data_IF_392576194916
#
_entry.id   IF_392576194916
#
_cell.length_a   1.000
_cell.length_b   1.000
_cell.length_c   1.000
_cell.angle_alpha   90.00
_cell.angle_beta   90.00
_cell.angle_gamma   90.00
#
_symmetry.space_group_name_H-M   'P 1'
#
loop_
_entity.id
_entity.type
_entity.pdbx_description
1 polymer ?
#
# COMPACT_ATOMS: atom_id res chain seq x y z
N UNK A 1 13.22 -42.72 -22.86
CA UNK A 1 14.39 -42.17 -23.02
C UNK A 1 14.30 -40.95 -21.77
N UNK A 2 15.15 -41.39 -20.75
CA UNK A 2 14.66 -40.25 -19.71
C UNK A 2 15.94 -39.66 -19.53
N UNK A 3 16.20 -38.40 -19.31
CA UNK A 3 17.50 -37.70 -18.54
C UNK A 3 17.61 -37.86 -17.10
N UNK A 4 18.91 -38.18 -16.48
CA UNK A 4 19.03 -37.60 -14.64
C UNK A 4 19.73 -36.31 -14.47
N UNK A 5 19.28 -35.36 -13.68
CA UNK A 5 20.79 -34.80 -13.08
C UNK A 5 19.61 -33.71 -12.08
N UNK A 6 19.66 -34.06 -10.69
CA UNK A 6 20.63 -33.99 -9.71
C UNK A 6 20.35 -31.77 -9.33
N UNK A 7 19.13 -31.88 -8.37
CA UNK A 7 19.79 -31.35 -6.69
C UNK A 7 20.36 -30.10 -7.19
N UNK A 8 20.06 -28.86 -6.39
CA UNK A 8 20.49 -28.56 -4.73
C UNK A 8 19.34 -26.99 -5.02
N UNK A 9 18.34 -27.14 -4.33
CA UNK A 9 18.63 -26.79 -2.66
C UNK A 9 17.53 -26.01 -2.12
N UNK A 10 17.49 -26.28 -0.68
CA UNK A 10 16.75 -25.50 0.23
C UNK A 10 15.20 -25.38 0.01
N UNK A 11 14.94 -26.20 1.44
CA UNK A 11 12.93 -26.31 1.83
C UNK A 11 13.15 -25.14 2.70
N UNK A 12 12.18 -24.08 2.02
CA UNK A 12 11.70 -23.38 3.42
C UNK A 12 10.67 -22.51 2.71
N UNK A 13 9.07 -22.98 3.17
CA UNK A 13 7.98 -22.02 3.41
C UNK A 13 6.98 -23.14 3.46
N UNK A 14 6.49 -23.45 4.96
CA UNK A 14 5.27 -23.76 5.46
C UNK A 14 4.92 -23.86 6.53
N UNK A 15 4.16 -22.57 6.79
CA UNK A 15 3.10 -22.01 8.21
C UNK A 15 2.84 -20.89 8.31
N UNK A 16 1.37 -21.19 7.86
CA UNK A 16 0.86 -19.67 8.13
C UNK A 16 -0.99 -20.73 8.60
N UNK A 17 -1.22 -20.85 9.60
CA UNK A 17 -2.44 -20.99 10.01
C UNK A 17 -2.35 -20.80 11.62
N UNK A 18 -2.93 -19.61 11.86
CA UNK A 18 -3.56 -19.37 13.28
C UNK A 18 -5.14 -20.24 13.59
N UNK A 19 -5.48 -20.79 14.72
CA UNK A 19 -6.29 -19.38 15.43
C UNK A 19 -6.24 -19.21 17.12
N UNK A 20 -6.10 -18.15 17.37
CA UNK A 20 -7.55 -17.24 18.62
C UNK A 20 -7.61 -18.53 19.53
N UNK A 21 -7.63 -18.42 20.82
CA UNK A 21 -8.43 -18.08 21.72
C UNK A 21 -8.15 -17.85 23.26
N UNK A 22 -8.16 -16.88 23.95
CA UNK A 22 -8.59 -17.25 25.85
C UNK A 22 -7.09 -16.81 26.42
N UNK A 23 -7.08 -15.60 26.99
CA UNK A 23 -7.15 -14.92 28.31
C UNK A 23 -8.04 -15.32 29.99
N UNK A 24 -7.57 -14.75 30.59
CA UNK A 24 -6.21 -15.01 31.50
C UNK A 24 -6.84 -15.89 32.69
N UNK A 25 -6.15 -16.14 33.76
CA UNK A 25 -6.49 -16.56 35.24
C UNK A 25 -5.04 -16.57 35.87
N UNK A 26 -5.24 -15.98 36.87
CA UNK A 26 -4.09 -16.02 38.06
C UNK A 26 -3.36 -17.12 38.73
N UNK A 27 -1.84 -16.98 38.93
CA UNK A 27 -1.94 -17.35 39.99
C UNK A 27 -0.63 -17.03 41.01
N UNK A 28 -0.94 -16.42 42.14
CA UNK A 28 -0.21 -16.52 43.33
C UNK A 28 0.79 -16.98 43.22
N UNK A 29 2.26 -16.29 43.93
CA UNK A 29 3.39 -16.87 44.36
C UNK A 29 4.11 -15.54 45.17
N UNK A 30 3.85 -16.00 46.40
CA UNK A 30 4.60 -15.09 47.79
C UNK A 30 6.08 -15.63 47.93
N UNK A 31 6.20 -14.45 48.65
CA UNK A 31 7.58 -14.65 49.68
C UNK A 31 8.85 -15.04 49.53
N UNK A 32 9.91 -14.11 49.33
CA UNK A 32 10.94 -13.50 50.69
C UNK A 32 12.14 -13.37 49.79
N UNK A 33 12.83 -12.53 50.28
CA UNK A 33 14.22 -12.10 50.66
C UNK A 33 15.45 -11.41 50.08
N UNK A 34 15.59 -10.24 50.46
CA UNK A 34 16.91 -9.53 49.85
C UNK A 34 18.01 -9.95 50.88
N UNK A 35 19.16 -9.90 50.22
CA UNK A 35 19.97 -9.94 50.48
C UNK A 35 21.40 -9.57 49.26
N UNK A 36 22.25 -8.76 49.42
CA UNK A 36 23.58 -7.70 48.84
C UNK A 36 24.43 -9.23 48.85
N UNK A 37 25.02 -9.06 47.38
CA UNK A 37 26.53 -8.76 47.45
C UNK A 37 27.11 -9.25 45.87
N UNK A 38 27.47 -8.21 44.58
CA UNK A 38 29.12 -8.26 44.52
C UNK A 38 28.71 -7.98 42.94
N UNK A 39 29.31 -6.35 42.41
CA UNK A 39 29.88 -6.06 41.56
C UNK A 39 31.27 -5.94 41.16
N UNK A 40 31.96 -6.38 40.28
CA UNK A 40 33.17 -6.41 40.15
C UNK A 40 33.42 -6.32 39.02
N UNK A 41 34.13 -5.46 38.06
CA UNK A 41 34.98 -5.49 36.84
C UNK A 41 34.74 -4.26 35.89
N UNK A 42 35.11 -3.10 35.23
CA UNK A 42 35.28 -2.24 33.96
C UNK A 42 36.07 -1.54 34.15
N UNK A 43 37.03 -1.27 34.41
CA UNK A 43 38.58 -0.51 33.71
C UNK A 43 38.30 0.50 33.13
N UNK A 44 39.66 1.18 33.38
CA UNK A 44 39.66 1.93 32.29
C UNK A 44 41.47 2.94 32.63
N UNK A 45 42.70 1.76 32.46
CA UNK A 45 43.87 3.09 32.38
C UNK A 45 44.35 4.29 32.62
N UNK A 46 45.55 4.12 33.61
CA UNK A 46 47.02 4.18 33.29
C UNK A 46 47.13 5.79 32.45
N UNK A 47 47.45 6.76 32.86
CA UNK A 47 48.25 7.49 32.39
C UNK A 47 49.23 8.42 33.78
N UNK A 48 50.72 8.13 34.04
CA UNK A 48 51.74 8.02 34.68
C UNK A 48 52.24 9.50 34.47
N UNK A 49 52.40 9.91 35.62
CA UNK A 49 54.05 10.91 36.07
C UNK A 49 54.22 10.55 37.58
N UNK A 50 55.09 11.56 38.03
CA UNK A 50 55.77 11.60 38.93
C UNK A 50 56.16 11.29 40.51
N UNK A 51 57.01 10.64 40.92
CA UNK A 51 56.92 10.60 42.21
C UNK A 51 57.41 11.87 42.53
N UNK A 52 56.83 12.41 43.56
CA UNK A 52 57.10 13.45 44.59
C UNK A 52 56.98 13.46 46.03
N UNK A 53 57.94 13.19 47.01
CA UNK A 53 58.32 13.49 48.12
C UNK A 53 57.45 14.56 48.64
N UNK A 54 57.19 13.72 49.54
CA UNK A 54 55.81 14.69 50.56
C UNK A 54 55.24 14.08 51.86
N UNK A 55 55.92 14.46 52.42
CA UNK A 55 56.43 14.21 54.35
C UNK A 55 55.00 13.42 54.65
N UNK A 56 55.51 12.22 55.26
CA UNK A 56 54.64 11.39 56.33
C UNK A 56 54.80 12.27 57.41
N UNK A 57 53.82 12.68 58.00
CA UNK A 57 53.33 13.18 59.10
C UNK A 57 53.01 11.85 60.27
N UNK A 58 54.15 11.70 61.10
CA UNK A 58 53.93 11.09 62.46
C UNK A 58 52.91 10.50 63.02
N UNK A 59 52.58 9.65 63.11
CA UNK A 59 51.72 8.41 63.86
C UNK A 59 53.23 8.41 64.95
N UNK A 60 52.80 9.47 65.96
CA UNK A 60 53.77 9.24 67.38
C UNK A 60 53.11 7.92 68.09
N UNK A 61 54.21 6.79 67.84
CA UNK A 61 54.67 6.09 68.61
C UNK A 61 55.60 6.48 69.90
N UNK A 62 54.53 7.46 70.88
CA UNK A 62 54.44 7.56 72.38
C UNK A 62 54.16 6.55 73.01
N UNK A 63 54.76 5.82 73.70
CA UNK A 63 54.16 5.07 74.79
C UNK A 63 53.46 6.02 76.27
N UNK A 64 52.19 6.45 75.69
CA UNK A 64 51.52 7.17 76.83
C UNK A 64 52.02 6.43 78.03
N UNK A 65 51.86 7.08 78.97
CA UNK A 65 51.88 6.79 80.45
C UNK A 65 50.95 6.20 80.49
N UNK A 66 49.97 4.94 81.69
CA UNK A 66 48.80 5.17 81.80
C UNK A 66 48.24 5.99 82.56
N UNK A 67 46.72 6.55 81.50
CA UNK A 67 46.07 7.61 81.78
C UNK A 67 45.11 7.15 83.44
N UNK A 68 44.85 7.67 83.99
CA UNK A 68 43.89 7.38 85.36
C UNK A 68 42.81 8.00 85.41
N UNK A 69 42.50 9.36 84.60
CA UNK A 69 41.35 10.03 83.80
C UNK A 69 41.35 10.44 82.79
N UNK A 70 40.38 10.94 81.94
CA UNK A 70 40.52 11.76 80.73
C UNK A 70 41.19 12.82 80.88
N UNK A 71 41.30 13.68 81.52
CA UNK A 71 42.68 14.59 81.99
C UNK A 71 43.97 14.40 81.33
N UNK A 72 44.29 13.05 81.60
CA UNK A 72 45.93 12.61 81.51
C UNK A 72 46.21 12.59 80.18
N UNK A 73 45.13 12.58 79.06
CA UNK A 73 45.24 12.46 77.93
C UNK A 73 45.24 13.58 77.16
N UNK A 74 46.64 13.77 76.14
CA UNK A 74 46.96 15.26 75.72
C UNK A 74 46.07 14.88 74.10
N UNK A 75 45.49 16.26 74.10
CA UNK A 75 44.46 16.61 72.97
C UNK A 75 43.70 17.72 72.81
N UNK A 76 43.34 18.22 71.55
CA UNK A 76 42.68 18.86 71.88
C UNK A 76 40.67 19.47 72.14
N UNK A 77 40.08 19.82 73.06
CA UNK A 77 38.67 19.67 73.73
C UNK A 77 38.03 19.93 71.97
N UNK A 78 37.25 19.10 71.13
CA UNK A 78 36.22 20.07 70.20
C UNK A 78 35.19 19.45 70.41
N UNK A 79 34.53 20.02 70.07
CA UNK A 79 32.59 19.82 69.84
C UNK A 79 32.50 18.09 69.21
N UNK A 80 33.43 17.82 68.57
CA UNK A 80 33.24 16.28 67.65
C UNK A 80 34.07 15.44 67.97
N UNK A 81 35.02 15.76 69.51
CA UNK A 81 35.61 14.61 70.16
C UNK A 81 36.47 15.20 71.45
N UNK A 82 36.45 14.15 72.27
CA UNK A 82 37.31 14.37 73.45
C UNK A 82 38.24 13.19 74.00
N UNK A 83 39.45 14.25 74.35
CA UNK A 83 40.34 12.81 74.82
C UNK A 83 39.52 12.03 76.24
N UNK A 84 39.79 10.69 75.50
CA UNK A 84 39.22 10.17 76.93
C UNK A 84 40.47 8.52 77.28
N UNK A 85 40.29 8.28 78.47
CA UNK A 85 41.13 7.49 79.24
C UNK A 85 40.36 6.12 79.15
N UNK A 86 40.36 4.76 78.25
CA UNK A 86 39.93 4.11 78.30
C UNK A 86 40.05 2.91 79.40
N UNK A 87 39.37 1.85 79.66
CA UNK A 87 39.38 0.93 81.20
C UNK A 87 40.99 0.11 81.26
N UNK A 88 41.59 -0.23 79.59
CA UNK A 88 42.76 -0.76 79.54
C UNK A 88 43.58 -0.02 79.82
N UNK A 89 43.89 1.48 80.57
CA UNK A 89 44.72 2.93 80.41
C UNK A 89 45.31 3.18 79.79
N UNK A 90 44.75 3.13 78.39
CA UNK A 90 45.09 3.92 77.43
C UNK A 90 44.53 5.24 76.63
N UNK A 91 45.08 5.99 76.75
CA UNK A 91 44.30 7.50 75.70
C UNK A 91 44.15 6.89 74.48
N UNK A 92 42.56 7.70 73.98
CA UNK A 92 42.56 7.51 72.80
C UNK A 92 41.36 8.92 72.59
N UNK A 93 40.26 8.45 71.40
CA UNK A 93 39.48 9.78 71.39
C UNK A 93 37.93 9.29 71.27
N UNK A 94 37.35 9.87 71.95
CA UNK A 94 35.53 9.47 72.05
C UNK A 94 34.47 10.39 70.86
N UNK A 95 34.87 9.88 70.18
CA UNK A 95 34.98 10.74 68.81
C UNK A 95 33.00 10.93 68.49
N UNK A 96 32.27 11.96 68.10
CA UNK A 96 31.04 12.02 68.24
C UNK A 96 30.44 11.32 66.47
N UNK A 97 29.51 10.78 66.44
CA UNK A 97 29.39 10.20 65.47
C UNK A 97 29.10 10.62 64.02
N UNK A 98 29.18 10.19 63.01
CA UNK A 98 29.50 11.33 61.93
C UNK A 98 28.02 11.65 61.47
N UNK A 99 27.95 12.91 61.38
CA UNK A 99 27.07 13.99 61.53
C UNK A 99 26.40 14.42 62.42
N UNK A 100 26.64 14.43 63.93
CA UNK A 100 27.00 15.00 64.91
C UNK A 100 26.99 16.49 64.94
N UNK A 101 26.24 17.70 65.27
CA UNK A 101 26.27 18.92 65.32
C UNK A 101 27.33 19.99 65.65
N UNK A 102 28.00 20.46 65.11
CA UNK A 102 29.18 21.29 65.84
C UNK A 102 29.07 22.90 65.47
N UNK A 103 29.83 23.61 65.79
CA UNK A 103 29.69 24.77 65.56
C UNK A 103 30.99 25.49 66.08
N UNK A 104 31.77 24.22 65.49
CA UNK A 104 33.51 24.94 65.16
C UNK A 104 34.00 25.72 63.89
N UNK A 105 34.09 26.82 64.06
CA UNK A 105 34.85 27.23 62.81
C UNK A 105 33.62 27.66 61.55
N UNK A 106 33.74 27.10 60.39
CA UNK A 106 32.84 27.15 59.40
C UNK A 106 32.40 25.79 59.23
N UNK A 107 32.57 24.61 60.31
CA UNK A 107 32.12 23.31 60.79
C UNK A 107 30.59 23.13 60.68
N UNK A 108 29.72 22.61 60.40
CA UNK A 108 27.95 22.10 60.65
C UNK A 108 28.00 20.53 61.24
N UNK A 109 28.93 19.62 61.07
CA UNK A 109 29.26 18.19 61.13
C UNK A 109 30.01 17.86 61.59
N UNK A 110 30.17 16.69 62.53
CA UNK A 110 31.45 16.04 62.76
C UNK A 110 31.42 14.90 61.92
N UNK A 111 33.20 14.85 61.55
CA UNK A 111 33.06 13.82 60.57
C UNK A 111 33.62 12.02 60.93
N UNK A 112 33.26 12.14 62.26
CA UNK A 112 33.49 10.30 62.88
C UNK A 112 34.79 10.03 63.37
N UNK A 113 35.91 11.71 63.04
CA UNK A 113 37.40 11.39 63.19
C UNK A 113 37.78 12.14 63.95
N UNK A 114 37.17 13.19 65.17
CA UNK A 114 36.58 14.16 65.42
C UNK A 114 36.86 15.53 64.91
N UNK A 115 36.76 15.56 63.94
CA UNK A 115 36.97 17.08 62.96
C UNK A 115 35.69 18.01 63.27
N UNK A 116 35.31 18.99 63.22
CA UNK A 116 34.36 19.95 62.70
C UNK A 116 34.26 20.14 61.46
N UNK A 117 33.88 19.71 60.66
CA UNK A 117 33.38 19.48 58.77
C UNK A 117 32.09 20.36 58.61
N UNK A 118 32.55 21.53 57.26
CA UNK A 118 31.47 22.23 56.82
C UNK A 118 30.05 21.15 56.36
N UNK A 119 30.81 19.82 55.61
CA UNK A 119 29.30 18.92 55.37
C UNK A 119 29.85 17.28 55.58
N UNK A 120 29.39 16.31 55.38
CA UNK A 120 29.38 15.18 55.85
C UNK A 120 27.95 13.71 54.77
N UNK A 121 27.40 15.25 54.56
CA UNK A 121 26.43 14.72 53.66
C UNK A 121 25.70 15.88 53.04
N UNK A 122 24.79 15.88 51.88
CA UNK A 122 24.63 16.57 50.74
C UNK A 122 23.12 17.32 51.43
N UNK A 123 22.27 17.35 52.36
CA UNK A 123 21.82 17.75 53.39
C UNK A 123 22.34 19.25 54.34
N UNK A 124 24.06 18.87 54.45
CA UNK A 124 24.37 20.08 55.08
C UNK A 124 24.71 21.08 54.57
N UNK A 125 24.71 21.29 53.10
CA UNK A 125 25.11 22.18 52.01
C UNK A 125 23.83 22.60 51.66
N UNK A 126 23.64 24.52 51.46
CA UNK A 126 22.42 24.87 50.56
C UNK A 126 22.57 24.21 49.22
N UNK A 127 23.22 24.22 48.47
CA UNK A 127 23.86 23.73 47.69
C UNK A 127 23.19 22.65 47.32
N UNK A 128 22.92 21.62 48.44
CA UNK A 128 22.75 20.10 48.64
C UNK A 128 23.60 19.39 47.73
N UNK A 129 25.23 19.91 48.19
CA UNK A 129 26.28 18.85 47.33
C UNK A 129 27.15 19.26 48.73
N UNK A 130 27.66 18.09 48.99
CA UNK A 130 28.86 18.02 49.38
C UNK A 130 29.92 17.40 48.98
N UNK A 131 31.31 17.81 49.15
CA UNK A 131 32.30 17.90 48.18
C UNK A 131 33.06 16.54 48.64
N UNK A 132 33.98 15.74 48.39
CA UNK A 132 34.84 14.91 48.36
C UNK A 132 35.59 15.48 49.66
N UNK A 133 35.98 16.12 49.92
CA UNK A 133 37.26 17.19 50.81
C UNK A 133 36.09 17.60 52.00
N UNK A 134 34.88 17.16 52.34
CA UNK A 134 33.87 18.09 53.21
C UNK A 134 33.36 19.76 53.33
N UNK A 135 34.02 20.23 52.04
CA UNK A 135 33.16 21.57 51.84
C UNK A 135 32.17 21.38 50.68
N UNK A 136 31.27 22.16 50.95
CA UNK A 136 30.08 22.69 50.50
C UNK A 136 30.39 22.88 48.87
N UNK A 137 30.08 22.14 48.14
CA UNK A 137 30.35 23.12 46.44
C UNK A 137 29.51 23.58 46.31
N UNK A 138 29.42 25.29 45.75
CA UNK A 138 28.57 25.91 45.15
C UNK A 138 27.67 25.48 43.90
N UNK A 139 26.33 25.56 44.04
CA UNK A 139 25.10 25.18 43.09
C UNK A 139 25.44 25.43 41.90
N UNK A 140 25.24 24.74 40.69
CA UNK A 140 26.01 25.21 39.20
C UNK A 140 24.85 24.29 38.37
N UNK A 141 24.67 24.82 37.23
CA UNK A 141 23.84 24.29 36.12
C UNK A 141 23.97 23.48 34.85
N UNK A 142 24.75 22.43 35.57
CA UNK A 142 25.45 21.23 35.22
C UNK A 142 26.08 20.09 35.86
N UNK A 143 25.76 20.04 37.18
CA UNK A 143 25.92 18.72 38.04
C UNK A 143 24.48 18.09 38.48
N UNK A 144 23.84 17.58 37.55
CA UNK A 144 22.92 16.57 37.76
C UNK A 144 22.41 16.43 38.94
N UNK A 145 22.10 17.67 39.86
CA UNK A 145 21.09 17.80 40.76
C UNK A 145 20.17 19.06 40.66
N UNK A 146 19.26 18.79 40.98
CA UNK A 146 18.03 19.84 40.87
C UNK A 146 18.58 20.91 42.10
N UNK A 147 19.22 22.01 42.43
CA UNK A 147 19.42 22.81 43.43
C UNK A 147 19.99 24.03 42.81
N UNK A 148 19.88 24.99 43.83
CA UNK A 148 20.04 26.68 43.45
C UNK A 148 18.74 26.83 43.19
N UNK A 149 18.37 27.65 42.35
CA UNK A 149 17.07 28.26 41.89
C UNK A 149 17.04 27.64 40.39
N UNK A 150 17.86 26.37 39.65
CA UNK A 150 17.02 25.31 39.12
C UNK A 150 15.57 25.13 39.38
N UNK A 151 14.97 25.08 38.09
CA UNK A 151 13.30 24.80 38.12
C UNK A 151 13.35 22.82 37.96
N UNK A 152 13.95 22.57 37.05
CA UNK A 152 14.33 21.34 36.84
C UNK A 152 16.28 20.72 37.18
N UNK A 153 16.40 19.47 36.59
CA UNK A 153 17.87 19.04 36.76
C UNK A 153 18.85 19.82 35.93
N UNK A 154 19.61 20.41 36.34
CA UNK A 154 20.28 21.31 35.34
C UNK A 154 19.70 22.70 34.67
N UNK A 155 18.76 22.73 34.42
CA UNK A 155 18.30 23.81 33.70
C UNK A 155 16.74 24.83 34.31
N UNK A 156 16.46 25.90 33.81
CA UNK A 156 15.41 27.04 34.00
C UNK A 156 16.33 27.64 35.53
N UNK A 157 15.28 29.21 35.58
CA UNK A 157 15.51 29.88 36.79
C UNK A 157 16.66 30.65 36.55
N UNK A 158 17.98 30.89 36.86
CA UNK A 158 19.33 31.39 36.29
C UNK A 158 19.96 30.80 35.38
N UNK A 159 19.64 29.32 35.64
CA UNK A 159 20.90 28.81 34.21
C UNK A 159 20.56 29.46 32.59
N UNK A 160 21.99 29.19 31.70
CA UNK A 160 21.88 29.54 30.99
C UNK A 160 20.92 28.48 29.13
N UNK A 161 20.95 27.40 30.01
CA UNK A 161 19.23 26.54 29.62
C UNK A 161 18.53 26.22 29.93
N UNK A 162 17.56 26.70 29.46
CA UNK A 162 16.04 26.70 29.46
C UNK A 162 15.62 25.32 29.30
N UNK A 163 14.67 24.85 30.15
CA UNK A 163 14.22 23.66 30.29
C UNK A 163 13.40 22.69 29.17
N UNK A 164 13.51 22.13 29.04
CA UNK A 164 12.97 21.01 27.71
C UNK A 164 11.20 20.71 27.95
N UNK A 165 10.52 20.39 27.29
CA UNK A 165 8.75 20.26 27.60
C UNK A 165 8.65 18.76 28.89
N UNK A 166 7.94 18.98 29.61
CA UNK A 166 7.73 18.00 30.61
C UNK A 166 8.67 18.56 31.57
N UNK A 167 9.65 19.61 31.56
CA UNK A 167 10.60 19.53 32.68
C UNK A 167 10.15 20.27 33.82
N UNK A 168 10.24 20.63 34.71
CA UNK A 168 10.14 21.69 35.53
C UNK A 168 10.10 22.59 35.43
N UNK A 169 8.71 23.88 35.97
CA UNK A 169 8.95 25.41 35.39
C UNK A 169 8.37 25.93 36.49
N UNK A 170 8.82 27.03 36.98
CA UNK A 170 8.34 28.37 37.66
C UNK A 170 7.87 29.55 36.64
N UNK A 171 8.47 29.66 35.94
CA UNK A 171 7.56 30.58 35.24
C UNK A 171 7.79 30.38 33.38
N UNK A 172 7.26 31.34 32.04
CA UNK A 172 7.06 31.13 30.59
C UNK A 172 8.56 30.83 30.25
N UNK A 173 9.54 31.76 30.56
CA UNK A 173 10.96 31.76 30.34
C UNK A 173 12.28 30.88 30.90
N UNK A 174 11.60 29.82 31.98
CA UNK A 174 12.25 28.72 32.32
C UNK A 174 11.90 27.39 31.54
N UNK A 175 11.52 27.37 30.24
CA UNK A 175 10.73 26.77 29.20
C UNK A 175 11.70 27.27 27.88
N UNK A 176 12.41 26.30 26.67
CA UNK A 176 12.57 26.60 25.38
C UNK A 176 11.58 26.81 24.57
N UNK A 177 9.96 26.47 24.89
CA UNK A 177 8.79 26.92 24.19
C UNK A 177 8.17 27.85 24.74
N UNK A 178 9.11 28.38 25.82
CA UNK A 178 8.03 30.13 26.63
C UNK A 178 7.10 29.77 27.01
N UNK A 179 6.62 28.68 27.51
CA UNK A 179 5.29 28.43 28.07
C UNK A 179 5.13 27.32 29.21
N UNK A 180 4.57 27.89 30.22
CA UNK A 180 5.11 26.81 31.46
C UNK A 180 3.86 26.90 31.64
N UNK A 181 3.10 25.52 32.10
CA UNK A 181 1.48 25.22 32.38
C UNK A 181 1.98 24.18 33.09
N UNK A 182 1.01 24.83 34.69
CA UNK A 182 1.21 23.46 35.99
C UNK A 182 2.57 22.99 36.79
N UNK A 183 3.12 24.08 36.40
CA UNK A 183 4.95 23.85 36.83
C UNK A 183 5.50 23.12 35.89
N UNK A 184 4.91 22.62 34.72
CA UNK A 184 5.69 21.73 33.31
C UNK A 184 5.94 23.09 32.18
N UNK A 185 7.09 22.69 31.69
CA UNK A 185 7.33 23.25 30.54
C UNK A 185 6.32 22.03 29.09
N UNK A 186 5.14 23.26 28.72
CA UNK A 186 4.40 22.76 27.57
C UNK A 186 5.20 22.39 26.27
N UNK A 187 4.76 21.24 25.96
CA UNK A 187 5.29 21.03 24.34
C UNK A 187 4.82 22.52 23.55
N UNK A 188 5.64 23.40 22.47
CA UNK A 188 5.53 23.98 21.64
C UNK A 188 5.71 23.86 19.98
N UNK A 189 4.97 24.36 19.22
CA UNK A 189 5.74 24.30 17.76
C UNK A 189 6.46 24.87 17.23
N UNK A 190 7.34 25.37 18.10
CA UNK A 190 8.33 26.68 17.62
C UNK A 190 9.30 26.22 18.56
N UNK A 191 9.49 25.13 19.29
CA UNK A 191 10.59 25.60 20.67
C UNK A 191 11.93 24.20 19.96
N UNK A 192 12.00 24.18 18.98
CA UNK A 192 13.09 23.65 17.93
C UNK A 192 13.66 22.05 18.45
N UNK A 193 12.18 21.37 19.28
CA UNK A 193 12.45 19.94 19.69
C UNK A 193 11.47 19.76 19.38
N UNK A 194 11.25 18.36 18.64
CA UNK A 194 10.47 17.19 18.52
C UNK A 194 9.79 16.75 19.75
N UNK A 195 8.67 16.81 20.04
CA UNK A 195 8.25 16.73 21.41
C UNK A 195 6.90 16.50 21.22
N UNK A 196 5.83 16.45 22.83
CA UNK A 196 4.65 16.08 22.60
C UNK A 196 3.82 15.43 21.37
N UNK A 197 2.94 15.91 20.54
CA UNK A 197 2.18 15.22 19.52
C UNK A 197 2.66 15.64 17.95
N UNK A 198 4.06 16.36 18.07
CA UNK A 198 4.84 16.78 16.90
C UNK A 198 5.52 15.00 16.40
N UNK A 199 4.90 15.25 15.04
CA UNK A 199 5.58 14.44 13.70
C UNK A 199 7.14 14.80 13.28
N UNK A 200 7.35 15.88 13.17
CA UNK A 200 8.55 16.69 13.18
C UNK A 200 9.16 17.35 13.93
N UNK A 201 10.04 18.05 13.85
CA UNK A 201 10.43 18.75 14.85
C UNK A 201 9.72 20.16 14.43
N UNK A 202 9.14 20.82 15.81
CA UNK A 202 8.05 21.71 15.49
C UNK A 202 6.57 21.94 14.74
N UNK A 203 6.53 20.40 14.28
CA UNK A 203 5.45 20.54 12.95
C UNK A 203 4.70 19.24 13.03
N UNK A 204 3.89 18.67 12.36
CA UNK A 204 2.93 17.64 12.98
C UNK A 204 2.36 17.32 13.55
N UNK A 205 1.23 16.59 13.57
CA UNK A 205 0.23 16.02 14.72
C UNK A 205 -0.92 17.23 14.58
N UNK A 206 -1.83 16.93 15.50
CA UNK A 206 -3.22 17.60 15.79
C UNK A 206 -2.98 19.11 15.60
N UNK A 207 -2.13 19.83 16.96
CA UNK A 207 -1.79 20.86 17.21
C UNK A 207 -0.89 21.68 16.52
N UNK A 208 -0.28 21.30 15.58
CA UNK A 208 0.94 22.13 14.90
C UNK A 208 0.51 21.93 13.56
N UNK A 209 1.02 23.23 12.69
CA UNK A 209 0.72 23.20 11.37
C UNK A 209 1.68 21.89 10.63
N UNK A 210 1.56 21.67 9.87
CA UNK A 210 1.95 20.79 8.59
C UNK A 210 3.45 20.90 8.21
N UNK A 211 3.94 19.60 8.54
CA UNK A 211 5.45 19.42 8.09
C UNK A 211 5.74 19.71 6.84
N UNK A 212 6.96 20.64 6.63
CA UNK A 212 7.97 20.62 5.11
C UNK A 212 8.31 19.32 4.39
N UNK A 213 8.62 19.70 3.03
CA UNK A 213 9.24 18.34 2.62
C UNK A 213 10.86 17.72 3.49
N UNK A 214 11.03 16.52 3.91
CA UNK A 214 12.13 15.79 4.77
C UNK A 214 12.06 15.75 6.00
N UNK A 215 10.62 16.25 6.51
CA UNK A 215 10.40 16.61 8.06
C UNK A 215 9.73 15.38 8.14
N UNK A 216 9.79 14.59 9.68
CA UNK A 216 9.23 13.57 9.89
C UNK A 216 7.43 13.90 9.71
N UNK A 217 7.21 12.73 9.69
CA UNK A 217 5.74 12.23 9.79
C UNK A 217 5.00 10.85 10.23
N UNK A 218 4.15 10.71 10.59
CA UNK A 218 3.18 9.31 10.68
C UNK A 218 2.10 9.58 10.33
N UNK A 219 1.37 10.38 10.00
CA UNK A 219 0.09 10.32 8.45
C UNK A 219 0.40 11.39 7.75
N UNK A 220 0.09 11.36 6.27
CA UNK A 220 -0.01 12.21 5.50
C UNK A 220 -0.82 13.14 5.74
N UNK A 221 -1.32 13.90 6.84
CA UNK A 221 -1.84 14.83 7.07
C UNK A 221 -0.76 15.59 7.67
N UNK A 222 -0.03 15.18 8.53
CA UNK A 222 0.88 15.88 8.67
C UNK A 222 1.85 16.47 7.89
N UNK A 223 1.93 16.10 7.05
CA UNK A 223 2.58 17.08 6.15
C UNK A 223 2.51 18.06 4.98
N UNK A 224 2.94 19.59 4.68
CA UNK A 224 2.11 19.97 3.57
C UNK A 224 2.15 19.38 1.91
N UNK A 225 2.18 18.68 1.40
CA UNK A 225 2.47 17.42 0.44
C UNK A 225 1.18 16.71 0.47
N UNK A 226 0.53 16.77 1.93
CA UNK A 226 -0.24 15.62 2.51
C UNK A 226 -0.02 14.15 1.91
N UNK A 227 1.05 13.96 1.85
CA UNK A 227 1.76 12.46 1.58
C UNK A 227 3.28 12.33 2.12
N UNK A 228 3.04 10.89 3.41
CA UNK A 228 4.13 10.63 4.32
C UNK A 228 4.78 9.43 3.59
N UNK A 229 6.00 9.52 3.25
CA UNK A 229 6.24 8.33 3.18
C UNK A 229 7.68 8.03 3.49
N UNK A 230 7.65 7.04 4.15
CA UNK A 230 8.98 6.06 5.28
C UNK A 230 9.21 7.16 6.47
N UNK A 231 7.88 7.37 6.77
CA UNK A 231 8.19 8.40 8.07
C UNK A 231 8.94 9.75 7.73
N UNK A 232 8.75 10.43 6.43
CA UNK A 232 9.37 11.48 5.70
C UNK A 232 8.41 12.65 5.09
N UNK A 233 8.37 13.53 5.41
CA UNK A 233 7.22 14.32 4.12
C UNK A 233 7.81 13.99 3.07
N UNK A 234 7.03 13.47 2.41
CA UNK A 234 8.01 13.83 0.67
C UNK A 234 6.82 13.80 -0.35
N UNK A 235 6.95 14.97 -1.49
CA UNK A 235 6.36 15.03 -2.35
C UNK A 235 5.02 14.37 -2.79
N UNK A 236 3.85 14.64 -2.77
CA UNK A 236 2.78 13.63 -3.23
C UNK A 236 3.71 13.43 -4.93
N UNK A 237 3.29 11.49 -5.27
CA UNK A 237 3.13 10.81 -5.55
C UNK A 237 2.30 11.75 -7.23
N UNK A 238 2.99 12.42 -8.19
CA UNK A 238 2.22 12.70 -9.61
C UNK A 238 2.52 11.77 -10.95
N UNK A 239 1.85 12.30 -11.92
CA UNK A 239 1.09 10.89 -12.86
C UNK A 239 2.95 11.06 -13.99
N UNK A 240 3.58 11.82 -13.24
CA UNK A 240 4.56 12.55 -14.50
C UNK A 240 5.98 13.03 -13.87
N UNK A 241 6.32 12.81 -12.47
CA UNK A 241 7.62 12.53 -12.01
C UNK A 241 8.62 11.69 -12.32
N UNK A 242 8.45 10.30 -13.14
CA UNK A 242 9.62 9.38 -13.53
C UNK A 242 9.72 8.53 -12.93
N UNK A 243 9.08 8.50 -11.91
CA UNK A 243 8.77 7.51 -10.85
C UNK A 243 7.56 6.34 -10.91
N UNK A 244 7.55 5.17 -10.94
CA UNK A 244 6.36 3.87 -10.18
C UNK A 244 6.01 4.35 -9.35
N UNK A 245 5.18 4.74 -8.90
CA UNK A 245 4.86 5.61 -7.77
C UNK A 245 2.96 5.62 -7.77
N UNK A 246 2.60 6.06 -6.35
CA UNK A 246 1.16 6.36 -5.94
C UNK A 246 0.21 5.13 -6.48
N UNK A 247 -0.70 5.84 -7.09
CA UNK A 247 -1.94 4.78 -8.50
C UNK A 247 -1.38 4.11 -9.15
N UNK A 248 -0.06 4.32 -9.89
CA UNK A 248 0.22 4.02 -11.39
C UNK A 248 0.75 2.49 -11.36
N UNK A 249 -0.04 2.02 -12.80
CA UNK A 249 0.69 0.69 -13.15
C UNK A 249 1.93 0.33 -13.56
N UNK A 250 2.12 1.76 -14.41
CA UNK A 250 3.65 1.78 -14.41
C UNK A 250 4.03 2.97 -14.86
N UNK A 251 5.42 3.47 -15.40
CA UNK A 251 6.15 4.90 -14.66
C UNK A 251 5.30 5.70 -15.55
N UNK A 252 4.82 6.68 -14.64
CA UNK A 252 4.27 8.08 -15.23
C UNK A 252 2.70 7.56 -16.44
N UNK A 253 1.93 6.40 -15.53
CA UNK A 253 0.79 5.74 -16.23
C UNK A 253 -0.23 4.84 -15.62
N UNK A 254 -1.44 4.54 -16.02
CA UNK A 254 -1.97 3.56 -14.92
C UNK A 254 -2.89 3.81 -14.01
N UNK A 255 -3.88 3.12 -13.79
CA UNK A 255 -4.32 3.39 -12.68
C UNK A 255 -5.72 4.22 -12.85
N UNK A 256 -6.85 4.73 -11.99
CA UNK A 256 -7.46 5.36 -12.33
C UNK A 256 -7.54 7.14 -12.12
N UNK A 257 -5.89 7.87 -11.93
CA UNK A 257 -5.80 9.22 -11.97
C UNK A 257 -5.44 9.39 -12.97
N UNK A 258 -4.39 8.67 -13.65
CA UNK A 258 -3.27 8.86 -14.06
C UNK A 258 -3.43 8.64 -15.72
N UNK A 259 -2.63 9.36 -16.36
CA UNK A 259 -2.80 8.86 -17.99
C UNK A 259 -2.51 7.18 -18.41
N UNK A 260 -3.63 6.84 -19.52
CA UNK A 260 -3.19 5.09 -19.58
C UNK A 260 -2.10 4.86 -20.24
N UNK A 261 -1.59 3.97 -20.09
CA UNK A 261 -0.25 3.59 -20.25
C UNK A 261 -0.69 2.80 -21.60
N UNK A 262 0.53 3.13 -22.54
CA UNK A 262 0.50 2.60 -24.18
C UNK A 262 0.91 1.04 -24.07
N UNK A 263 1.21 0.47 -24.91
CA UNK A 263 1.07 -1.20 -25.57
C UNK A 263 2.76 -1.36 -24.70
N UNK A 264 2.53 -2.38 -24.07
CA UNK A 264 3.96 -2.66 -23.46
C UNK A 264 3.94 -2.44 -22.46
N UNK A 265 3.28 -1.42 -21.72
CA UNK A 265 3.31 -0.43 -20.06
C UNK A 265 2.41 -1.72 -19.06
N UNK A 266 3.41 -1.71 -18.27
CA UNK A 266 2.67 -2.44 -16.86
C UNK A 266 1.58 -2.34 -16.54
N UNK A 267 0.42 -3.16 -16.83
CA UNK A 267 -0.99 -3.19 -15.86
C UNK A 267 -1.72 -4.10 -15.08
N UNK A 268 -2.50 -3.35 -14.51
CA UNK A 268 -3.18 -4.44 -13.26
C UNK A 268 -4.31 -5.23 -14.19
N UNK A 269 -4.98 -4.09 -14.81
CA UNK A 269 -6.55 -4.37 -15.54
C UNK A 269 -6.83 -3.55 -16.58
N UNK A 270 -7.32 -3.54 -17.49
CA UNK A 270 -7.77 -3.28 -19.00
C UNK A 270 -7.92 -1.59 -19.00
N UNK A 271 -8.29 -0.69 -17.36
CA UNK A 271 -8.06 0.48 -17.46
C UNK A 271 -7.33 1.45 -17.31
N UNK A 272 -5.84 0.53 -17.26
CA UNK A 272 -4.75 1.10 -17.33
C UNK A 272 -4.02 1.30 -18.41
N UNK A 273 -4.61 0.55 -19.81
CA UNK A 273 -4.27 0.37 -20.87
C UNK A 273 -5.24 1.45 -21.86
N UNK A 274 -4.32 2.21 -22.84
CA UNK A 274 -4.86 2.94 -23.57
C UNK A 274 -6.14 2.06 -24.57
N UNK A 275 -5.18 0.88 -25.04
CA UNK A 275 -6.10 -0.20 -25.57
C UNK A 275 -6.92 -1.05 -24.81
N UNK A 276 -7.64 -0.30 -24.12
CA UNK A 276 -8.48 -1.39 -22.69
C UNK A 276 -7.87 -2.84 -22.70
N UNK A 277 -7.05 -3.42 -23.05
CA UNK A 277 -6.30 -4.66 -22.90
C UNK A 277 -5.33 -4.79 -22.10
N UNK A 278 -5.39 -5.38 -20.68
CA UNK A 278 -4.75 -6.00 -20.44
C UNK A 278 -4.37 -7.48 -20.09
N UNK A 279 -3.39 -8.04 -20.60
CA UNK A 279 -2.94 -9.27 -20.72
C UNK A 279 -1.40 -9.76 -20.58
N UNK A 280 -1.26 -10.55 -19.25
CA UNK A 280 -0.21 -11.47 -18.62
C UNK A 280 0.70 -9.89 -17.89
N UNK A 281 -0.58 -9.07 -17.24
CA UNK A 281 0.38 -7.68 -16.94
C UNK A 281 0.76 -6.91 -17.64
N UNK A 282 0.61 -6.74 -19.06
CA UNK A 282 1.33 -6.13 -19.90
C UNK A 282 -0.02 -5.40 -21.17
N UNK A 283 -0.40 -4.10 -21.41
CA UNK A 283 -0.89 -3.67 -21.80
C UNK A 283 -0.93 -3.82 -23.11
N UNK A 284 -1.61 -4.54 -24.12
CA UNK A 284 -1.80 -5.19 -25.19
C UNK A 284 -2.53 -4.94 -26.51
N UNK A 285 -2.30 -4.96 -27.61
CA UNK A 285 -2.80 -4.22 -28.49
C UNK A 285 -4.68 -4.74 -28.97
N UNK A 286 -5.24 -3.88 -28.82
CA UNK A 286 -6.55 -4.18 -29.69
C UNK A 286 -6.61 -5.27 -30.22
N UNK A 287 -7.55 -6.55 -29.92
CA UNK A 287 -7.86 -7.89 -31.09
C UNK A 287 -9.41 -8.39 -30.27
N UNK A 288 -9.57 -8.74 -31.95
CA UNK A 288 -11.09 -9.19 -32.14
C UNK A 288 -11.49 -11.02 -30.96
N UNK A 289 -10.45 -10.59 -29.96
CA UNK A 289 -10.84 -12.20 -29.33
C UNK A 289 -10.49 -11.67 -28.06
N UNK A 290 -10.29 -10.60 -27.48
CA UNK A 290 -9.66 -10.40 -25.82
C UNK A 290 -10.97 -9.74 -25.29
N UNK A 291 -12.34 -9.85 -25.60
CA UNK A 291 -13.26 -10.05 -24.74
C UNK A 291 -13.67 -8.35 -24.04
N UNK A 292 -12.81 -7.34 -24.90
CA UNK A 292 -13.11 -5.98 -24.82
C UNK A 292 -13.63 -5.31 -25.78
N UNK A 293 -15.06 -4.17 -25.90
CA UNK A 293 -14.84 -3.54 -26.73
C UNK A 293 -13.71 -2.41 -26.64
N UNK A 294 -13.27 -2.70 -28.04
CA UNK A 294 -11.80 -1.70 -28.19
C UNK A 294 -11.56 -1.55 -29.52
N UNK A 295 -10.55 -0.60 -29.65
CA UNK A 295 -9.99 -0.19 -30.93
C UNK A 295 -11.08 0.71 -31.87
N UNK A 296 -11.39 -0.44 -32.92
CA UNK A 296 -12.27 0.12 -34.38
C UNK A 296 -13.32 -0.74 -34.17
N UNK A 297 -13.63 -1.75 -33.24
CA UNK A 297 -14.77 -3.01 -33.07
C UNK A 297 -16.38 -1.76 -32.99
N UNK A 298 -17.19 -2.43 -33.87
CA UNK A 298 -18.11 -2.52 -33.37
C UNK A 298 -19.36 -2.90 -32.24
N UNK A 299 -18.50 -4.19 -32.18
CA UNK A 299 -19.59 -4.86 -30.51
C UNK A 299 -18.03 -5.20 -30.29
N UNK A 300 -18.50 -6.01 -29.02
CA UNK A 300 -17.12 -6.47 -27.71
C UNK A 300 -16.80 -8.01 -29.22
N UNK A 301 -15.47 -7.82 -29.43
CA UNK A 301 -14.63 -8.56 -30.59
C UNK A 301 -15.39 -8.31 -31.81
N UNK A 302 -16.04 -7.76 -32.14
CA UNK A 302 -16.55 -8.19 -33.52
C UNK A 302 -17.11 -6.47 -34.53
N UNK A 303 -17.41 -6.60 -35.57
CA UNK A 303 -17.36 -5.95 -36.66
C UNK A 303 -16.74 -5.61 -38.11
N UNK A 304 -16.60 -4.45 -38.50
CA UNK A 304 -15.76 -4.21 -40.01
C UNK A 304 -14.25 -4.71 -40.14
N UNK A 305 -13.98 -4.46 -39.36
CA UNK A 305 -12.22 -4.47 -38.40
C UNK A 305 -12.12 -6.05 -37.73
N UNK A 306 -12.64 -6.66 -37.81
CA UNK A 306 -12.61 -8.24 -37.50
C UNK A 306 -13.32 -9.11 -38.62
N UNK A 307 -12.30 -10.17 -38.49
CA UNK A 307 -12.75 -11.44 -39.49
C UNK A 307 -14.21 -11.73 -39.39
N UNK A 308 -14.42 -11.71 -38.46
CA UNK A 308 -16.46 -11.70 -38.16
C UNK A 308 -16.70 -10.66 -37.78
N UNK A 309 -18.33 -10.52 -38.90
CA UNK A 309 -19.17 -9.47 -37.65
C UNK A 309 -19.99 -9.92 -36.83
N UNK A 310 -20.13 -8.98 -36.39
CA UNK A 310 -21.25 -8.98 -35.51
C UNK A 310 -22.69 -9.79 -35.32
N UNK A 311 -22.88 -10.57 -34.61
CA UNK A 311 -24.01 -11.22 -34.16
C UNK A 311 -25.18 -10.66 -34.28
N UNK A 312 -26.62 -10.78 -34.77
CA UNK A 312 -27.84 -10.29 -34.44
C UNK A 312 -27.68 -10.12 -32.34
N UNK A 313 -28.39 -8.47 -32.49
CA UNK A 313 -28.48 -7.70 -31.36
C UNK A 313 -27.44 -6.93 -30.84
N UNK A 314 -26.11 -6.73 -31.54
CA UNK A 314 -24.91 -6.91 -30.73
C UNK A 314 -25.06 -4.60 -31.57
N UNK A 315 -24.63 -4.05 -31.09
CA UNK A 315 -24.09 -2.52 -32.06
C UNK A 315 -23.15 -2.45 -33.02
N UNK A 316 -24.02 -1.65 -33.93
CA UNK A 316 -23.11 -1.80 -35.21
C UNK A 316 -23.47 0.09 -35.70
N UNK A 317 -22.40 0.42 -36.63
CA UNK A 317 -22.49 1.83 -37.05
C UNK A 317 -22.84 1.78 -38.94
N UNK A 318 -22.64 0.31 -39.30
CA UNK A 318 -22.69 0.30 -40.93
C UNK A 318 -23.10 -1.22 -41.44
N UNK A 319 -23.78 -1.65 -42.15
CA UNK A 319 -24.04 -2.96 -42.54
C UNK A 319 -22.95 -3.56 -42.63
N UNK A 320 -21.58 -3.50 -42.99
CA UNK A 320 -20.01 -4.26 -42.83
C UNK A 320 -20.06 -4.54 -41.33
N UNK A 321 -20.19 -4.06 -40.15
CA UNK A 321 -20.23 -4.36 -39.09
C UNK A 321 -20.85 -5.63 -38.67
N UNK A 322 -21.82 -5.74 -39.10
CA UNK A 322 -22.94 -7.22 -39.02
C UNK A 322 -22.86 -8.25 -39.67
N UNK A 323 -22.58 -9.74 -39.21
CA UNK A 323 -22.30 -11.20 -40.03
C UNK A 323 -23.74 -11.16 -40.78
N UNK A 324 -24.94 -10.35 -40.55
CA UNK A 324 -26.05 -10.59 -41.57
C UNK A 324 -25.87 -9.25 -42.77
N UNK A 325 -25.08 -8.41 -42.48
CA UNK A 325 -24.75 -7.27 -43.28
C UNK A 325 -26.13 -6.43 -43.20
N UNK A 326 -26.68 -6.27 -42.33
CA UNK A 326 -27.71 -5.63 -42.14
C UNK A 326 -27.55 -5.09 -40.54
N UNK A 327 -27.57 -3.61 -40.40
CA UNK A 327 -27.69 -2.91 -39.39
C UNK A 327 -29.08 -1.71 -39.39
N UNK A 328 -29.49 -2.10 -38.26
CA UNK A 328 -30.79 -1.66 -38.04
C UNK A 328 -31.04 -0.98 -37.18
N UNK A 329 -32.19 0.42 -37.07
CA UNK A 329 -31.95 1.48 -35.62
C UNK A 329 -31.74 2.92 -36.11
N UNK A 330 -31.85 3.67 -35.60
CA UNK A 330 -31.21 5.21 -35.96
C UNK A 330 -29.81 4.99 -35.41
N UNK A 331 -29.20 6.41 -35.96
CA UNK A 331 -27.44 6.30 -35.88
C UNK A 331 -27.46 6.73 -34.25
N UNK A 332 -26.53 5.54 -34.01
CA UNK A 332 -26.29 5.87 -32.20
C UNK A 332 -26.82 4.64 -31.16
N UNK A 333 -27.69 3.62 -32.44
CA UNK A 333 -28.31 2.59 -31.60
C UNK A 333 -28.88 1.74 -32.11
N UNK A 334 -28.09 1.59 -33.90
CA UNK A 334 -28.37 0.56 -34.51
C UNK A 334 -27.85 -0.85 -33.61
N UNK A 335 -28.31 -1.77 -34.03
CA UNK A 335 -27.70 -3.22 -34.20
C UNK A 335 -28.29 -4.19 -35.14
N UNK A 336 -27.10 -4.85 -35.07
CA UNK A 336 -27.47 -5.83 -36.25
C UNK A 336 -28.63 -6.58 -35.86
N UNK A 337 -29.40 -6.70 -37.20
CA UNK A 337 -30.46 -7.75 -37.20
C UNK A 337 -30.02 -8.75 -37.67
N UNK A 338 -31.01 -10.14 -37.11
CA UNK A 338 -31.57 -11.42 -37.69
C UNK A 338 -31.01 -11.35 -39.18
N UNK A 339 -30.33 -11.98 -39.86
CA UNK A 339 -30.88 -12.41 -41.10
C UNK A 339 -32.32 -13.10 -41.33
N UNK A 340 -32.19 -12.93 -42.95
CA UNK A 340 -34.32 -12.48 -42.96
C UNK A 340 -34.71 -13.14 -43.96
N UNK A 341 -35.44 -13.82 -44.93
CA UNK A 341 -35.81 -14.29 -46.00
C UNK A 341 -36.22 -13.44 -46.79
N UNK A 342 -36.45 -11.96 -46.65
CA UNK A 342 -37.28 -11.00 -47.48
C UNK A 342 -36.31 -9.58 -47.52
N UNK A 343 -35.11 -9.71 -47.05
CA UNK A 343 -34.57 -8.50 -46.84
C UNK A 343 -33.32 -8.20 -47.56
N UNK A 344 -33.29 -8.64 -49.18
CA UNK A 344 -32.81 -8.47 -50.01
C UNK A 344 -31.03 -8.32 -49.88
N UNK A 345 -30.85 -9.05 -48.91
CA UNK A 345 -29.52 -9.71 -49.29
C UNK A 345 -29.51 -10.64 -48.86
N UNK A 346 -27.98 -11.82 -48.93
CA UNK A 346 -27.39 -12.60 -49.24
C UNK A 346 -26.64 -13.21 -48.13
N UNK A 347 -27.08 -13.24 -46.81
CA UNK A 347 -27.02 -13.80 -45.64
C UNK A 347 -27.60 -15.00 -45.07
N UNK A 348 -27.42 -15.52 -43.90
CA UNK A 348 -27.72 -16.57 -43.34
C UNK A 348 -27.56 -17.55 -43.98
N UNK A 349 -28.07 -19.02 -44.06
CA UNK A 349 -27.94 -20.32 -44.69
C UNK A 349 -28.69 -20.06 -46.22
N UNK A 350 -28.96 -18.77 -46.55
CA UNK A 350 -29.83 -18.60 -47.84
C UNK A 350 -28.63 -19.35 -49.24
N UNK A 351 -29.85 -19.64 -50.33
CA UNK A 351 -28.81 -20.08 -51.47
C UNK A 351 -28.25 -19.11 -52.25
N UNK A 352 -29.63 -17.95 -52.17
CA UNK A 352 -29.21 -17.06 -53.25
C UNK A 352 -30.33 -16.03 -52.30
N UNK A 353 -29.87 -14.58 -52.69
CA UNK A 353 -31.04 -13.62 -52.36
C UNK A 353 -32.45 -13.64 -51.66
N UNK A 354 -32.77 -14.11 -50.42
CA UNK A 354 -33.86 -14.30 -49.94
C UNK A 354 -34.59 -15.26 -50.20
N UNK A 355 -33.87 -16.59 -50.66
CA UNK A 355 -33.87 -17.59 -51.50
C UNK A 355 -33.34 -18.66 -51.02
N UNK A 356 -34.04 -19.97 -50.84
CA UNK A 356 -33.63 -21.74 -50.40
C UNK A 356 -32.90 -21.46 -49.14
N UNK A 357 -31.86 -22.91 -48.64
CA UNK A 357 -31.76 -22.87 -47.75
C UNK A 357 -33.03 -23.29 -46.91
N UNK A 358 -33.03 -22.32 -45.42
CA UNK A 358 -33.83 -22.83 -44.59
C UNK A 358 -35.45 -21.30 -45.16
N UNK A 359 -35.22 -20.88 -45.87
CA UNK A 359 -35.64 -19.96 -46.40
C UNK A 359 -37.18 -20.75 -47.19
N UNK A 360 -38.96 -20.37 -46.87
CA UNK A 360 -39.98 -20.90 -47.56
C UNK A 360 -39.81 -20.77 -49.26
N UNK A 361 -39.29 -19.39 -49.47
CA UNK A 361 -38.93 -18.99 -50.74
C UNK A 361 -38.13 -19.98 -51.31
N UNK A 362 -38.21 -20.72 -52.69
CA UNK A 362 -37.55 -21.47 -53.34
C UNK A 362 -37.07 -20.95 -54.43
N UNK A 363 -35.36 -20.82 -54.79
CA UNK A 363 -35.11 -19.98 -55.50
C UNK A 363 -35.20 -20.42 -56.89
N UNK A 364 -35.47 -19.26 -57.84
CA UNK A 364 -35.74 -19.75 -59.47
C UNK A 364 -34.85 -20.18 -60.50
N UNK A 365 -35.14 -20.87 -61.30
CA UNK A 365 -34.00 -21.80 -61.99
C UNK A 365 -32.91 -20.99 -62.41
N UNK A 366 -31.68 -21.44 -62.34
CA UNK A 366 -30.64 -20.69 -62.80
C UNK A 366 -30.17 -19.86 -61.75
N UNK A 367 -30.62 -19.50 -60.64
CA UNK A 367 -29.79 -19.33 -59.09
C UNK A 367 -28.89 -19.98 -58.69
N UNK A 368 -28.11 -19.69 -57.79
CA UNK A 368 -27.56 -20.52 -57.00
C UNK A 368 -28.32 -21.70 -55.97
N UNK A 369 -27.81 -22.85 -55.95
CA UNK A 369 -28.73 -23.98 -55.15
C UNK A 369 -27.36 -24.45 -54.40
N UNK A 370 -27.43 -25.30 -53.21
CA UNK A 370 -26.70 -26.26 -52.50
C UNK A 370 -27.63 -27.42 -52.51
N UNK A 371 -29.06 -27.90 -52.50
CA UNK A 371 -29.72 -28.26 -52.45
C UNK A 371 -30.76 -28.49 -52.96
N UNK A 372 -31.32 -29.86 -53.78
CA UNK A 372 -32.67 -29.74 -54.81
C UNK A 372 -33.99 -28.84 -53.95
N UNK A 373 -33.74 -28.89 -52.34
CA UNK A 373 -34.99 -28.65 -51.82
C UNK A 373 -34.67 -26.78 -52.09
N UNK A 374 -33.73 -26.36 -52.24
CA UNK A 374 -33.59 -24.73 -52.26
C UNK A 374 -34.19 -24.07 -53.70
N UNK A 375 -34.57 -25.28 -54.86
CA UNK A 375 -35.15 -24.78 -56.31
C UNK A 375 -36.38 -24.64 -56.12
N UNK A 376 -37.43 -23.73 -56.48
CA UNK A 376 -38.80 -24.26 -56.87
C UNK A 376 -38.99 -25.43 -57.46
N UNK A 377 -38.03 -25.71 -58.87
CA UNK A 377 -38.65 -27.23 -59.79
C UNK A 377 -37.81 -28.32 -58.81
N UNK A 378 -37.60 -28.13 -57.82
CA UNK A 378 -36.84 -29.43 -56.95
C UNK A 378 -35.38 -29.87 -57.26
N UNK A 379 -34.91 -29.43 -58.20
CA UNK A 379 -33.66 -29.70 -58.98
C UNK A 379 -32.41 -29.00 -58.87
N UNK A 380 -31.50 -29.24 -58.48
CA UNK A 380 -30.14 -28.14 -58.29
C UNK A 380 -29.01 -29.08 -58.66
N UNK A 381 -28.30 -28.78 -60.03
CA UNK A 381 -27.35 -29.53 -60.82
C UNK A 381 -26.36 -29.41 -59.64
N UNK A 382 -25.49 -30.92 -59.45
CA UNK A 382 -24.27 -31.28 -58.49
C UNK A 382 -23.47 -30.37 -59.44
N UNK A 383 -23.00 -30.43 -60.20
CA UNK A 383 -21.87 -29.93 -60.75
C UNK A 383 -21.97 -27.65 -60.99
N UNK A 384 -22.92 -27.47 -61.14
CA UNK A 384 -23.07 -26.13 -61.40
C UNK A 384 -23.68 -25.40 -60.19
N UNK A 385 -24.13 -26.30 -59.32
CA UNK A 385 -24.29 -25.55 -58.24
C UNK A 385 -25.50 -24.77 -58.69
N UNK A 386 -26.23 -24.92 -59.42
CA UNK A 386 -27.61 -24.06 -60.19
C UNK A 386 -28.74 -24.50 -60.35
N UNK A 387 -30.02 -23.85 -59.89
CA UNK A 387 -31.27 -24.33 -60.20
C UNK A 387 -31.51 -24.69 -61.71
N UNK A 388 -32.09 -26.12 -61.64
CA UNK A 388 -32.19 -26.32 -62.80
C UNK A 388 -33.38 -26.32 -63.23
N UNK A 389 -33.75 -25.94 -64.43
CA UNK A 389 -35.15 -25.84 -65.20
C UNK A 389 -35.77 -27.37 -65.37
N UNK A 390 -37.42 -26.93 -64.83
CA UNK A 390 -37.97 -28.07 -64.96
C UNK A 390 -39.70 -27.68 -64.65
N UNK A 391 -39.85 -29.10 -65.62
CA UNK A 391 -42.21 -28.63 -65.67
C UNK A 391 -42.89 -28.46 -64.44
N UNK A 392 -41.99 -28.01 -63.43
CA UNK A 392 -42.99 -27.81 -61.91
C UNK A 392 -42.28 -26.55 -61.11
N UNK A 393 -41.42 -25.48 -62.04
CA UNK A 393 -40.69 -25.02 -61.38
C UNK A 393 -41.65 -23.24 -61.29
N UNK A 394 -42.79 -23.13 -62.34
CA UNK A 394 -43.79 -22.34 -62.51
C UNK A 394 -43.19 -21.03 -63.82
N UNK A 395 -42.06 -21.61 -64.30
CA UNK A 395 -41.13 -20.47 -65.66
C UNK A 395 -41.33 -21.13 -66.73
N UNK A 396 -42.04 -20.24 -68.08
CA UNK A 396 -41.69 -20.94 -69.05
C UNK A 396 -39.90 -21.32 -69.46
N UNK A 397 -39.80 -22.51 -69.24
CA UNK A 397 -38.18 -22.24 -69.77
C UNK A 397 -37.60 -23.92 -70.19
N UNK A 398 -36.53 -23.92 -70.35
CA UNK A 398 -36.25 -25.89 -70.85
C UNK A 398 -36.78 -26.43 -71.87
N UNK A 399 -37.32 -25.27 -72.93
CA UNK A 399 -38.13 -25.93 -73.61
C UNK A 399 -39.76 -26.15 -74.31
N UNK A 400 -40.32 -25.76 -72.80
CA UNK A 400 -41.51 -25.78 -72.44
C UNK A 400 -42.44 -24.49 -73.07
N UNK A 401 -43.36 -24.85 -73.74
CA UNK A 401 -44.48 -24.09 -74.27
C UNK A 401 -45.66 -23.01 -74.04
N UNK A 402 -45.39 -22.86 -72.41
CA UNK A 402 -46.10 -22.56 -71.39
C UNK A 402 -45.18 -22.80 -69.83
N UNK A 403 -45.36 -22.06 -68.87
CA UNK A 403 -44.82 -22.49 -67.58
C UNK A 403 -45.23 -23.52 -67.15
N UNK A 404 -44.45 -24.55 -67.00
CA UNK A 404 -44.67 -25.53 -66.49
C UNK A 404 -45.55 -27.03 -66.88
N UNK A 405 -46.14 -26.74 -68.41
CA UNK A 405 -46.53 -27.43 -69.74
C UNK A 405 -46.27 -27.12 -71.05
N UNK A 406 -46.18 -28.26 -71.55
CA UNK A 406 -46.00 -28.58 -73.48
C UNK A 406 -44.91 -28.50 -73.53
N UNK A 407 -44.70 -28.50 -75.03
CA UNK A 407 -42.88 -29.27 -75.31
C UNK A 407 -42.47 -30.28 -74.86
N UNK A 408 -41.44 -30.43 -74.17
CA UNK A 408 -40.64 -31.57 -73.41
C UNK A 408 -41.46 -32.34 -72.28
N UNK A 409 -42.50 -31.29 -71.33
CA UNK A 409 -43.09 -31.44 -70.12
C UNK A 409 -43.97 -32.78 -70.59
N UNK A 410 -44.46 -33.70 -69.13
CA UNK A 410 -45.18 -34.44 -69.82
C UNK A 410 -46.79 -34.07 -69.44
N UNK A 411 -47.04 -32.69 -68.68
CA UNK A 411 -47.96 -32.12 -68.53
C UNK A 411 -48.21 -31.49 -70.09
N UNK A 412 -49.20 -31.48 -70.56
CA UNK A 412 -50.05 -30.90 -71.26
C UNK A 412 -50.46 -29.70 -71.11
N UNK A 413 -50.93 -28.45 -71.59
CA UNK A 413 -51.12 -27.26 -71.86
C UNK A 413 -52.37 -27.41 -71.85
N UNK A 414 -53.70 -26.92 -70.94
CA UNK A 414 -54.93 -26.44 -70.60
C UNK A 414 -55.37 -25.40 -71.91
N UNK A 415 -56.50 -25.35 -71.69
CA UNK A 415 -57.04 -24.48 -72.83
C UNK A 415 -56.83 -23.13 -72.52
N UNK A 416 -56.18 -22.40 -73.46
CA UNK A 416 -56.12 -20.81 -73.42
C UNK A 416 -54.47 -21.32 -73.40
N UNK A 417 -53.63 -21.71 -72.71
CA UNK A 417 -52.28 -22.01 -72.96
C UNK A 417 -51.43 -21.59 -73.69
N UNK A 418 -50.69 -21.70 -73.69
CA UNK A 418 -49.33 -21.70 -75.05
C UNK A 418 -48.92 -23.10 -75.50
N UNK A 419 -48.79 -22.80 -77.43
CA UNK A 419 -48.37 -23.87 -77.84
C UNK A 419 -47.71 -24.19 -79.26
N UNK A 420 -46.51 -24.72 -79.42
CA UNK A 420 -46.22 -24.47 -80.56
C UNK A 420 -46.62 -25.60 -80.85
N UNK A 421 -47.01 -26.99 -81.12
CA UNK A 421 -47.39 -27.97 -81.79
C UNK A 421 -48.57 -28.47 -81.11
N UNK A 422 -49.65 -29.12 -81.83
CA UNK A 422 -50.53 -29.88 -81.20
C UNK A 422 -50.49 -30.66 -79.94
N UNK A 423 -49.49 -31.56 -79.94
CA UNK A 423 -48.90 -32.60 -79.12
C UNK A 423 -48.66 -31.35 -77.52
N UNK A 424 -48.43 -30.14 -77.54
CA UNK A 424 -48.42 -29.52 -76.34
C UNK A 424 -49.51 -29.20 -75.28
N UNK A 425 -51.09 -29.45 -75.94
CA UNK A 425 -52.29 -29.22 -75.63
C UNK A 425 -53.06 -30.68 -74.98
N UNK A 426 -53.89 -30.13 -74.18
CA UNK A 426 -54.45 -30.85 -73.75
C UNK A 426 -55.09 -31.74 -74.54
N UNK A 427 -55.51 -33.19 -74.39
CA UNK A 427 -56.82 -33.66 -75.10
C UNK A 427 -57.89 -32.93 -75.45
N UNK A 428 -58.50 -32.96 -76.63
CA UNK A 428 -59.88 -32.27 -77.15
C UNK A 428 -59.53 -30.65 -77.42
N UNK A 429 -58.27 -30.43 -77.72
CA UNK A 429 -57.31 -28.85 -78.22
C UNK A 429 -56.81 -28.65 -78.93
N UNK A 430 -56.43 -28.00 -79.85
CA UNK A 430 -55.86 -27.62 -80.97
C UNK A 430 -55.07 -26.56 -80.96
N UNK A 431 -53.48 -26.44 -81.40
CA UNK A 431 -52.88 -25.51 -81.49
C UNK A 431 -53.33 -24.71 -82.40
N UNK A 432 -53.68 -23.60 -82.37
CA UNK A 432 -54.15 -22.60 -83.19
C UNK A 432 -53.80 -21.23 -83.13
N UNK A 433 -52.79 -20.18 -83.74
CA UNK A 433 -52.66 -19.05 -83.58
C UNK A 433 -51.12 -18.79 -82.36
N UNK A 434 -51.20 -19.71 -82.02
CA UNK A 434 -49.87 -20.24 -80.76
C UNK A 434 -50.64 -20.14 -79.14
N UNK A 435 -52.11 -21.18 -79.48
CA UNK A 435 -52.61 -21.01 -77.97
C UNK A 435 -53.44 -22.35 -78.34
N UNK A 436 -53.97 -23.17 -76.86
CA UNK A 436 -54.35 -24.53 -76.73
C UNK A 436 -56.44 -23.82 -77.14
N UNK A 437 -56.93 -24.22 -77.96
CA UNK A 437 -58.28 -23.49 -78.27
C UNK A 437 -59.24 -25.35 -78.71
N UNK A 438 -60.35 -25.56 -78.48
CA UNK A 438 -61.18 -26.44 -78.40
C UNK A 438 -61.30 -26.72 -80.04
#
# INVERSE_FOLDING_TARGET
MIPPGRLVSFVREAQKLAPVLLAPLAACVLITDIDERKIHEGEASSASSSASSGVGGAGGEGGAAPCTSDADCPGVLSACGEPRCFPDGRCGFDNQPIGAPCDEGAGAACDGKGHCVECTANVHCASRKCGPDRTCVPATCGDAIENGDETDVDCGGSCVADCGPGAGCGGDGDCVGGLCVGGLCAATCTDGVKNGEETGNDCGGPDCETCPLGAGCEVDGDCESSFCADGLCAAAPTCADGEKNGEETDVDCGGAACPKCGLGGACVDGIDCESASCVQGACAAPTCADGVKNGAEAGVDCGAVCPEGCPPGEPCEGAEDCASQVCEGPSGSAVCAAPSCFDGQHNGDEAFYDCGGSCDVKCPPLSPCLVDADCKGGLCDPQKLTCSPTCTDGYQNGGETDPDCGGPCATKCPEGGHCLTHLDCVPDTYCEQGHCLP
#
